data_IF_654681503197
#
_entry.id   IF_654681503197
#
_cell.length_a   1.000
_cell.length_b   1.000
_cell.length_c   1.000
_cell.angle_alpha   90.00
_cell.angle_beta   90.00
_cell.angle_gamma   90.00
#
_symmetry.space_group_name_H-M   'P 1'
#
loop_
_entity.id
_entity.type
_entity.pdbx_description
1 polymer ?
#
# COMPACT_ATOMS: atom_id res chain seq x y z
N UNK A 1 18.89 32.07 3.63
CA UNK A 1 18.37 32.03 4.71
C UNK A 1 17.56 30.67 4.69
N UNK A 2 18.10 29.47 5.53
CA UNK A 2 17.84 28.43 5.08
C UNK A 2 16.78 27.94 5.85
N UNK A 3 15.33 27.28 5.52
CA UNK A 3 14.37 26.44 5.62
C UNK A 3 14.34 25.93 7.45
N UNK A 4 15.50 25.75 8.11
CA UNK A 4 15.11 25.78 9.21
C UNK A 4 15.35 26.49 10.07
N UNK A 5 15.81 28.04 9.88
CA UNK A 5 15.07 28.90 10.27
C UNK A 5 13.66 30.03 10.73
N UNK A 6 12.86 28.99 9.62
CA UNK A 6 11.09 29.77 9.54
C UNK A 6 11.09 28.73 10.58
N UNK A 7 10.98 27.02 11.15
CA UNK A 7 10.39 26.38 12.06
C UNK A 7 11.04 26.81 13.22
N UNK A 8 11.83 27.46 13.86
CA UNK A 8 11.69 28.39 14.85
C UNK A 8 11.14 29.35 15.47
N UNK A 9 10.63 30.42 14.09
CA UNK A 9 9.63 31.20 14.49
C UNK A 9 7.97 31.20 14.80
N UNK A 10 7.68 30.22 14.16
CA UNK A 10 6.30 29.56 13.88
C UNK A 10 5.67 28.69 15.61
N UNK A 11 6.78 28.28 16.55
CA UNK A 11 6.86 27.86 17.66
C UNK A 11 6.57 28.88 18.70
N UNK A 12 7.45 30.04 18.85
CA UNK A 12 7.22 31.38 20.08
C UNK A 12 5.95 31.78 20.06
N UNK A 13 4.90 31.69 19.37
CA UNK A 13 3.61 32.48 19.64
C UNK A 13 2.76 31.71 20.68
N UNK A 14 2.89 30.48 20.35
CA UNK A 14 1.47 29.91 21.29
C UNK A 14 2.11 28.62 22.32
N UNK A 15 2.12 28.81 23.41
CA UNK A 15 3.00 27.99 24.46
C UNK A 15 4.14 27.97 24.76
N UNK A 16 4.01 29.04 25.53
CA UNK A 16 5.00 29.13 26.76
C UNK A 16 4.79 27.53 27.46
N UNK A 17 5.40 25.96 27.31
CA UNK A 17 5.84 25.24 28.54
C UNK A 17 7.35 25.37 28.49
N UNK A 18 7.83 25.28 29.33
CA UNK A 18 9.07 25.34 29.59
C UNK A 18 9.50 23.88 29.91
N UNK A 19 10.12 23.52 29.16
CA UNK A 19 11.35 22.49 29.27
C UNK A 19 12.24 22.44 27.74
N UNK A 20 13.13 22.71 28.20
CA UNK A 20 14.46 22.27 26.91
C UNK A 20 14.58 20.96 26.83
N UNK A 21 14.53 20.78 25.46
CA UNK A 21 15.04 19.27 25.30
C UNK A 21 16.08 18.58 25.94
N UNK A 22 16.14 17.74 26.48
CA UNK A 22 17.28 17.36 27.63
C UNK A 22 18.90 16.76 26.21
N UNK A 23 19.84 17.62 26.44
CA UNK A 23 20.88 17.60 25.75
C UNK A 23 21.22 15.71 25.38
N UNK A 24 20.61 14.65 26.46
CA UNK A 24 20.24 13.30 26.14
C UNK A 24 19.41 12.73 25.24
N UNK A 25 18.48 13.03 25.12
CA UNK A 25 17.38 13.11 24.77
C UNK A 25 17.69 13.23 22.93
N UNK A 26 18.49 14.43 22.54
CA UNK A 26 19.16 14.82 21.20
C UNK A 26 20.10 14.04 20.75
N UNK A 27 21.13 13.54 22.09
CA UNK A 27 22.34 12.57 21.61
C UNK A 27 21.74 11.04 21.54
N UNK A 28 21.03 10.65 21.91
CA UNK A 28 19.88 9.41 21.81
C UNK A 28 19.14 9.21 20.72
N UNK A 29 19.02 10.57 20.37
CA UNK A 29 17.79 10.39 18.82
C UNK A 29 18.89 10.27 17.41
N UNK A 30 20.61 11.12 17.46
CA UNK A 30 21.30 11.14 16.66
C UNK A 30 21.78 9.89 16.56
N UNK A 31 22.08 9.31 17.51
CA UNK A 31 22.73 7.59 17.82
C UNK A 31 21.80 6.86 17.19
N UNK A 32 20.68 6.93 17.03
CA UNK A 32 19.40 5.77 16.71
C UNK A 32 19.32 6.42 14.99
N UNK A 33 19.41 7.80 14.77
CA UNK A 33 19.14 8.31 13.33
C UNK A 33 19.88 7.17 12.64
N UNK A 34 21.24 6.71 12.69
CA UNK A 34 22.00 6.05 11.83
C UNK A 34 21.75 4.65 11.40
N UNK A 35 20.84 4.06 12.59
CA UNK A 35 20.40 2.80 12.43
C UNK A 35 19.41 2.62 12.41
N UNK A 36 18.26 3.54 12.68
CA UNK A 36 16.92 3.67 11.78
C UNK A 36 16.87 4.05 10.60
N UNK A 37 18.31 4.77 9.74
CA UNK A 37 18.00 4.91 8.44
C UNK A 37 18.60 3.81 7.75
N UNK A 38 19.54 3.07 8.40
CA UNK A 38 20.04 2.07 7.60
C UNK A 38 18.98 0.66 8.05
N UNK A 39 18.06 0.59 8.46
CA UNK A 39 17.28 0.13 8.30
C UNK A 39 16.46 0.21 7.53
N UNK A 40 15.95 2.01 7.38
CA UNK A 40 14.84 2.43 6.91
C UNK A 40 15.33 1.95 4.97
N UNK A 41 17.06 2.53 4.67
CA UNK A 41 17.14 2.03 3.88
C UNK A 41 17.29 0.69 3.11
N UNK A 42 17.05 -0.20 4.02
CA UNK A 42 16.75 -1.79 3.31
C UNK A 42 15.10 -1.92 3.35
N UNK A 43 14.33 -0.89 3.61
CA UNK A 43 13.14 -0.96 3.06
C UNK A 43 12.48 0.09 2.27
N UNK A 44 12.31 -0.83 0.53
CA UNK A 44 11.93 -0.24 -0.28
C UNK A 44 10.31 0.51 -0.08
N UNK A 45 9.90 1.45 -0.77
CA UNK A 45 8.56 1.89 -0.89
C UNK A 45 8.33 1.97 -2.71
N UNK A 46 6.94 1.41 -3.20
CA UNK A 46 6.17 0.58 -1.88
C UNK A 46 6.37 -0.72 -1.66
N UNK A 47 5.79 -0.94 -0.40
CA UNK A 47 6.04 -2.04 0.72
C UNK A 47 4.96 -3.05 -0.22
N UNK A 48 4.00 -2.85 -0.68
CA UNK A 48 3.27 -3.70 -1.69
C UNK A 48 1.88 -2.95 -1.83
N UNK A 49 0.95 -3.35 -3.22
CA UNK A 49 -0.12 -2.76 -3.50
C UNK A 49 -0.95 -3.87 -3.21
N UNK A 50 -2.19 -3.20 -2.99
CA UNK A 50 -3.72 -4.55 -3.37
C UNK A 50 -4.55 -3.55 -4.15
N UNK A 51 -5.16 -4.47 -4.91
CA UNK A 51 -6.34 -4.33 -5.94
C UNK A 51 -7.43 -5.10 -5.31
N UNK A 52 -8.17 -3.94 -5.49
CA UNK A 52 -9.17 -4.04 -4.32
C UNK A 52 -10.16 -3.74 -5.62
N UNK A 53 -11.11 -4.88 -5.65
CA UNK A 53 -11.90 -5.11 -6.57
C UNK A 53 -13.54 -5.04 -6.52
N UNK A 54 -14.31 -4.38 -6.79
CA UNK A 54 -15.77 -4.42 -6.68
C UNK A 54 -16.85 -5.12 -7.93
N UNK A 55 -17.76 -5.25 -7.26
CA UNK A 55 -18.88 -5.72 -7.58
C UNK A 55 -19.05 -5.88 -9.26
N UNK A 56 -18.57 -5.15 -9.68
CA UNK A 56 -18.74 -4.36 -11.28
C UNK A 56 -17.86 -4.36 -12.07
N UNK A 57 -16.40 -5.18 -11.10
CA UNK A 57 -14.56 -5.17 -11.38
C UNK A 57 -14.21 -3.79 -12.17
N UNK A 58 -14.27 -2.83 -11.13
CA UNK A 58 -14.04 -1.56 -11.00
C UNK A 58 -13.20 -1.99 -9.80
N UNK A 59 -11.46 -1.63 -10.18
CA UNK A 59 -10.10 -2.10 -9.48
C UNK A 59 -10.06 -0.36 -9.13
N UNK A 60 -9.23 -0.52 -7.69
CA UNK A 60 -9.12 0.50 -7.06
C UNK A 60 -7.57 0.18 -6.51
N UNK A 61 -6.39 0.22 -7.13
CA UNK A 61 -4.94 -0.08 -6.73
C UNK A 61 -4.89 0.84 -5.84
N UNK A 62 -4.78 0.24 -4.46
CA UNK A 62 -4.16 0.57 -3.62
C UNK A 62 -2.73 1.04 -3.00
N UNK A 63 -2.30 1.87 -2.43
CA UNK A 63 -0.45 1.37 -2.56
C UNK A 63 -0.23 1.40 -0.97
N UNK A 64 0.88 0.67 -0.51
CA UNK A 64 1.07 0.31 0.82
C UNK A 64 2.41 0.95 0.86
N UNK A 65 2.98 1.73 1.33
CA UNK A 65 4.25 1.76 1.99
C UNK A 65 4.65 1.77 3.55
N UNK A 66 6.06 1.02 3.33
CA UNK A 66 6.79 1.19 4.28
C UNK A 66 6.88 2.54 5.40
N UNK A 67 6.16 2.01 6.71
CA UNK A 67 6.58 2.63 7.75
C UNK A 67 7.82 2.45 8.73
N UNK A 68 8.39 3.35 9.11
CA UNK A 68 9.31 3.51 9.79
C UNK A 68 9.42 2.28 10.75
N UNK A 69 8.49 2.21 11.52
CA UNK A 69 8.13 1.16 12.66
C UNK A 69 8.41 -0.68 11.73
N UNK A 70 8.51 -0.76 10.64
CA UNK A 70 8.49 -2.07 9.85
C UNK A 70 7.04 -2.51 9.11
N UNK A 71 6.08 -1.51 9.51
CA UNK A 71 5.07 -2.04 8.47
C UNK A 71 4.40 -1.37 7.53
N UNK A 72 3.19 -2.27 6.69
CA UNK A 72 2.99 -1.22 5.17
C UNK A 72 1.72 -0.48 6.01
N UNK A 73 1.66 0.84 5.27
CA UNK A 73 0.45 1.54 5.82
C UNK A 73 -0.24 2.06 4.14
N UNK A 74 -1.45 2.42 4.23
CA UNK A 74 -2.11 2.78 3.55
C UNK A 74 -2.19 4.69 4.00
N UNK A 75 -1.84 5.83 2.72
CA UNK A 75 -1.58 6.68 2.59
C UNK A 75 -2.31 8.07 1.69
N UNK A 76 -3.59 7.35 1.23
CA UNK A 76 -4.48 8.13 0.18
C UNK A 76 -3.63 7.81 -1.09
N UNK A 77 -3.28 7.23 -1.38
CA UNK A 77 -2.32 6.91 -2.90
C UNK A 77 -3.10 5.95 -3.16
N UNK A 78 -3.68 6.20 -4.63
CA UNK A 78 -4.16 4.91 -5.59
C UNK A 78 -4.76 5.05 -7.01
N UNK A 79 -5.43 4.39 -7.08
CA UNK A 79 -5.30 4.28 -8.79
C UNK A 79 -6.31 3.97 -9.50
N UNK A 80 -7.31 4.48 -10.05
CA UNK A 80 -8.70 4.04 -9.96
C UNK A 80 -9.10 3.91 -11.87
N UNK A 81 -9.44 2.12 -11.80
CA UNK A 81 -9.37 1.67 -13.37
C UNK A 81 -11.15 0.95 -13.13
N UNK A 82 -11.78 1.68 -14.03
CA UNK A 82 -13.09 1.54 -14.33
C UNK A 82 -13.09 0.07 -15.87
N UNK A 83 -13.71 -0.96 -15.66
CA UNK A 83 -14.24 -1.60 -16.57
C UNK A 83 -14.65 -1.15 -18.07
N UNK A 84 -14.18 -1.60 -19.27
CA UNK A 84 -13.51 -2.70 -19.55
C UNK A 84 -11.87 -2.01 -19.79
N UNK A 85 -11.19 -3.14 -19.09
CA UNK A 85 -9.31 -2.98 -19.29
C UNK A 85 -9.38 -4.75 -19.79
N UNK A 86 -7.69 -4.28 -20.24
CA UNK A 86 -7.14 -5.17 -20.67
C UNK A 86 -5.86 -6.20 -19.84
N UNK A 87 -5.51 -7.22 -19.68
CA UNK A 87 -4.13 -7.80 -18.96
C UNK A 87 -3.10 -7.01 -18.53
N UNK A 88 -2.93 -6.13 -19.66
CA UNK A 88 -1.95 -5.33 -20.20
C UNK A 88 -1.63 -3.89 -19.29
N UNK A 89 -3.35 -3.53 -19.38
CA UNK A 89 -3.24 -2.33 -18.64
C UNK A 89 -3.25 -1.98 -16.88
N UNK A 90 -3.48 -3.72 -16.52
CA UNK A 90 -3.75 -3.97 -15.30
C UNK A 90 -2.51 -4.64 -14.63
N UNK A 91 -1.53 -4.76 -15.37
CA UNK A 91 0.06 -5.01 -15.22
C UNK A 91 1.08 -3.62 -15.51
N UNK A 92 0.59 -2.96 -16.12
CA UNK A 92 1.36 -1.81 -16.63
C UNK A 92 0.78 -0.66 -15.37
N UNK A 93 0.00 -0.71 -14.98
CA UNK A 93 -0.35 0.43 -13.28
C UNK A 93 0.10 -0.19 -11.99
N UNK A 94 0.44 -1.41 -12.40
CA UNK A 94 1.02 -2.29 -11.02
C UNK A 94 2.88 -1.80 -11.01
N UNK A 95 3.01 -2.22 -12.28
CA UNK A 95 4.71 -1.44 -12.74
C UNK A 95 4.90 -0.11 -12.46
N UNK A 96 3.77 0.62 -12.91
CA UNK A 96 4.15 2.05 -12.37
C UNK A 96 3.91 2.25 -11.41
N UNK A 97 3.18 1.61 -10.11
CA UNK A 97 3.24 1.59 -8.70
C UNK A 97 4.74 1.60 -8.54
N UNK A 98 5.15 0.31 -8.94
CA UNK A 98 6.33 0.35 -8.22
C UNK A 98 7.37 0.64 -8.69
N UNK A 99 7.49 1.23 -9.75
CA UNK A 99 8.45 2.31 -10.72
C UNK A 99 8.67 3.55 -10.29
N UNK A 100 7.67 4.21 -10.76
CA UNK A 100 7.47 5.46 -10.13
C UNK A 100 7.28 6.03 -8.54
N UNK A 101 5.82 5.25 -8.17
CA UNK A 101 5.84 5.39 -6.86
C UNK A 101 6.55 5.51 -5.83
N UNK A 102 7.70 4.33 -5.97
CA UNK A 102 8.62 3.85 -5.18
C UNK A 102 9.49 4.97 -4.93
N UNK A 103 9.49 6.51 -4.87
CA UNK A 103 10.51 7.27 -4.74
C UNK A 103 10.12 7.54 -3.74
N UNK A 104 8.24 7.82 -3.00
CA UNK A 104 8.62 8.02 -1.89
C UNK A 104 9.49 7.33 -0.88
N UNK A 105 10.04 8.43 0.30
CA UNK A 105 10.61 8.06 1.85
C UNK A 105 9.67 7.68 2.34
N UNK A 106 10.65 6.36 3.33
CA UNK A 106 9.50 5.86 4.24
C UNK A 106 8.66 6.52 5.50
N UNK A 107 7.51 6.23 5.27
CA UNK A 107 6.48 7.31 6.13
C UNK A 107 6.91 7.18 7.57
N UNK A 108 7.53 8.16 7.99
CA UNK A 108 7.80 8.81 9.51
C UNK A 108 6.42 9.08 10.24
N UNK A 109 6.33 8.52 12.02
CA UNK A 109 5.14 8.67 12.60
C UNK A 109 4.62 10.33 12.22
N UNK A 110 5.44 11.56 12.18
CA UNK A 110 5.08 12.85 12.57
C UNK A 110 3.77 13.24 11.26
N UNK A 111 4.30 12.40 10.30
CA UNK A 111 3.54 12.36 8.96
C UNK A 111 2.35 11.21 9.19
N UNK A 112 2.07 10.98 9.44
CA UNK A 112 1.15 9.45 10.02
C UNK A 112 -0.10 10.19 10.11
N UNK A 113 0.29 11.15 10.87
CA UNK A 113 -0.90 11.91 11.52
C UNK A 113 -1.84 13.19 10.84
N UNK A 114 -1.64 13.17 9.45
CA UNK A 114 -1.80 13.98 8.47
C UNK A 114 -2.38 13.10 7.23
N UNK A 115 -2.05 11.97 7.07
CA UNK A 115 -2.09 10.71 6.41
C UNK A 115 -3.50 10.20 6.13
N UNK A 116 -4.21 10.33 5.21
CA UNK A 116 -6.07 10.10 5.45
C UNK A 116 -5.79 8.37 4.26
N UNK A 117 -5.73 7.49 5.00
CA UNK A 117 -6.32 6.39 4.04
C UNK A 117 -7.28 6.25 3.05
N UNK A 118 -7.16 5.70 1.94
CA UNK A 118 -7.40 5.31 0.47
C UNK A 118 -8.42 5.24 0.87
N UNK A 119 -8.97 4.29 1.76
CA UNK A 119 -10.42 3.84 1.96
C UNK A 119 -11.75 5.12 2.64
N UNK A 120 -10.87 6.02 3.50
CA UNK A 120 -11.66 7.05 3.84
C UNK A 120 -11.83 8.04 2.75
N UNK A 121 -10.72 8.54 1.49
CA UNK A 121 -10.77 9.03 0.92
C UNK A 121 -12.27 8.97 -0.28
N UNK A 122 -11.97 7.46 -0.75
CA UNK A 122 -12.60 7.12 -1.66
C UNK A 122 -14.14 6.68 -1.21
N UNK A 123 -14.03 6.47 0.13
CA UNK A 123 -16.08 6.06 0.44
C UNK A 123 -16.15 7.33 0.97
N UNK A 124 -15.92 8.44 0.85
CA UNK A 124 -16.14 9.96 1.42
C UNK A 124 -16.39 9.33 2.77
N UNK A 125 -15.75 9.12 3.26
CA UNK A 125 -15.74 9.04 5.19
C UNK A 125 -16.77 7.88 5.64
N UNK A 126 -17.20 7.12 4.86
CA UNK A 126 -18.50 5.60 5.28
C UNK A 126 -17.43 4.43 6.16
N UNK A 127 -15.67 4.43 5.52
CA UNK A 127 -15.58 3.99 6.81
C UNK A 127 -14.66 2.51 6.50
N UNK A 128 -14.04 1.55 7.17
CA UNK A 128 -13.37 0.89 6.42
C UNK A 128 -14.05 -0.22 6.64
N UNK A 129 -15.09 -0.39 6.95
CA UNK A 129 -16.04 -1.88 6.89
C UNK A 129 -16.91 -1.39 5.62
N UNK A 130 -17.45 -0.19 5.31
CA UNK A 130 -18.18 -0.06 4.32
C UNK A 130 -17.04 -0.51 3.09
N UNK A 131 -15.89 0.10 2.97
CA UNK A 131 -14.72 -0.60 1.90
C UNK A 131 -15.07 -2.18 1.98
N UNK A 132 -14.49 -3.18 3.14
CA UNK A 132 -14.45 -4.07 2.65
C UNK A 132 -15.69 -4.75 2.65
N UNK A 133 -17.00 -4.24 3.27
CA UNK A 133 -18.16 -5.31 2.39
C UNK A 133 -18.23 -5.50 1.13
N UNK A 134 -17.37 -4.57 0.01
CA UNK A 134 -17.70 -4.21 -1.53
C UNK A 134 -16.83 -4.76 -2.37
N UNK A 135 -15.44 -5.02 -1.52
CA UNK A 135 -13.96 -5.36 -2.37
C UNK A 135 -13.92 -6.22 -2.04
N UNK A 136 -13.34 -7.01 -2.56
CA UNK A 136 -12.88 -8.29 -2.72
C UNK A 136 -11.27 -7.90 -2.92
N UNK A 137 -10.21 -8.32 -1.99
CA UNK A 137 -8.51 -7.91 -2.90
C UNK A 137 -7.95 -8.91 -3.16
N UNK A 138 -6.90 -8.41 -4.25
CA UNK A 138 -5.53 -9.33 -4.31
C UNK A 138 -4.90 -8.90 -4.43
N UNK A 139 -3.36 -9.38 -3.72
CA UNK A 139 -2.26 -8.63 -3.62
C UNK A 139 -1.15 -9.02 -4.20
N UNK A 140 -0.59 -7.58 -4.31
CA UNK A 140 0.96 -7.98 -5.19
C UNK A 140 2.15 -7.39 -4.70
N UNK A 141 3.48 -8.56 -4.36
CA UNK A 141 4.49 -7.97 -3.45
C UNK A 141 5.67 -8.30 -4.32
N UNK A 142 6.61 -6.77 -4.77
CA UNK A 142 7.81 -6.74 -5.18
C UNK A 142 8.61 -7.61 -4.68
N UNK A 143 9.14 -8.34 -4.46
CA UNK A 143 10.65 -8.86 -3.62
C UNK A 143 11.80 -9.64 -4.76
N UNK A 144 12.39 -10.74 -4.30
CA UNK A 144 13.37 -11.32 -5.40
C UNK A 144 12.42 -11.93 -6.47
N UNK A 145 11.06 -12.31 -5.56
CA UNK A 145 10.09 -12.33 -7.01
C UNK A 145 8.82 -11.63 -7.07
N UNK A 146 7.73 -11.82 -8.14
CA UNK A 146 6.38 -11.03 -8.00
C UNK A 146 6.09 -11.74 -7.59
N UNK A 147 5.28 -11.30 -6.01
CA UNK A 147 4.23 -12.32 -5.21
C UNK A 147 2.52 -12.03 -5.45
N UNK A 148 1.87 -12.84 -6.13
CA UNK A 148 0.50 -12.33 -6.61
C UNK A 148 -0.46 -13.20 -5.76
N UNK A 149 -1.36 -12.67 -4.85
CA UNK A 149 -2.17 -13.81 -4.58
C UNK A 149 -3.53 -13.30 -3.60
N UNK A 150 -4.40 -14.00 -3.55
CA UNK A 150 -5.99 -13.80 -3.14
C UNK A 150 -6.41 -13.80 -1.78
N UNK A 151 -6.42 -12.31 -1.61
CA UNK A 151 -6.73 -11.91 0.35
C UNK A 151 -8.11 -12.22 0.76
N UNK A 152 -8.18 -13.17 1.62
CA UNK A 152 -9.72 -13.40 2.07
C UNK A 152 -9.93 -12.17 3.15
N UNK A 153 -11.37 -11.86 2.82
CA UNK A 153 -11.74 -11.12 3.67
C UNK A 153 -11.98 -11.79 5.05
N UNK A 154 -11.96 -10.93 5.97
CA UNK A 154 -12.41 -12.14 7.60
C UNK A 154 -13.56 -10.84 7.95
N UNK A 155 -14.50 -11.53 7.89
CA UNK A 155 -15.82 -10.64 8.48
C UNK A 155 -16.06 -10.97 9.75
N UNK A 156 -16.16 -11.93 10.79
CA UNK A 156 -16.14 -12.47 12.05
C UNK A 156 -15.17 -12.60 12.93
N UNK A 157 -15.66 -12.02 14.14
CA UNK A 157 -14.78 -11.91 15.18
C UNK A 157 -13.81 -10.74 15.28
N UNK A 158 -12.77 -10.97 15.70
CA UNK A 158 -11.81 -9.84 16.40
C UNK A 158 -10.92 -9.42 15.03
N UNK A 159 -10.84 -9.92 14.79
CA UNK A 159 -9.84 -9.98 12.81
C UNK A 159 -11.26 -9.64 11.70
N UNK A 160 -11.30 -7.71 11.18
CA UNK A 160 -11.99 -7.39 10.28
C UNK A 160 -10.58 -6.82 9.43
N UNK A 161 -10.72 -7.59 8.35
CA UNK A 161 -9.68 -7.16 7.48
C UNK A 161 -9.35 -8.32 6.37
N UNK A 162 -8.54 -8.12 5.62
CA UNK A 162 -7.88 -8.83 4.64
C UNK A 162 -7.13 -10.17 5.02
N UNK A 163 -6.89 -11.11 5.16
CA UNK A 163 -6.05 -12.30 5.68
C UNK A 163 -5.73 -13.20 4.60
N UNK A 164 -4.76 -14.03 4.59
CA UNK A 164 -4.27 -15.14 3.77
C UNK A 164 -5.13 -16.64 4.85
N UNK A 165 -5.51 -16.02 5.68
CA UNK A 165 -5.68 -17.36 6.36
C UNK A 165 -7.38 -18.01 6.57
N UNK A 166 -7.31 -18.54 4.96
CA UNK A 166 -8.18 -19.99 5.00
C UNK A 166 -7.34 -20.72 4.15
N UNK A 167 -7.41 -21.90 4.83
CA UNK A 167 -6.54 -23.21 4.64
C UNK A 167 -6.88 -23.10 2.84
N UNK A 168 -8.30 -22.88 2.42
CA UNK A 168 -9.02 -23.15 0.97
C UNK A 168 -8.38 -21.97 -0.09
N UNK A 169 -7.68 -20.71 0.54
CA UNK A 169 -7.22 -19.96 -0.56
C UNK A 169 -5.86 -19.83 -0.50
N UNK A 170 -5.23 -20.05 0.52
CA UNK A 170 -3.72 -20.31 0.90
C UNK A 170 -2.71 -20.71 0.02
N UNK A 171 -3.68 -21.54 -1.05
CA UNK A 171 -3.39 -22.21 -2.81
C UNK A 171 -2.93 -20.95 -3.96
N UNK A 172 -3.71 -19.89 -3.25
CA UNK A 172 -4.03 -19.16 -4.64
C UNK A 172 -2.96 -17.92 -4.78
N UNK A 173 -2.13 -18.71 -4.76
CA UNK A 173 -0.39 -17.60 -4.69
C UNK A 173 0.15 -17.46 -6.33
N UNK A 174 0.51 -16.87 -7.31
CA UNK A 174 1.20 -16.95 -8.50
C UNK A 174 2.31 -16.16 -8.21
N UNK A 175 3.60 -16.93 -8.48
CA UNK A 175 5.02 -16.34 -8.28
C UNK A 175 5.47 -16.43 -9.81
N UNK A 176 5.99 -14.78 -10.02
CA UNK A 176 6.45 -14.36 -11.19
C UNK A 176 7.86 -14.23 -11.17
N UNK A 177 8.56 -14.37 -12.03
CA UNK A 177 10.04 -13.60 -12.16
C UNK A 177 9.82 -11.81 -11.96
N UNK A 178 11.00 -10.96 -11.65
CA UNK A 178 10.90 -9.71 -11.71
C UNK A 178 10.85 -9.09 -13.20
N UNK A 179 11.42 -9.78 -13.58
CA UNK A 179 11.61 -9.53 -15.10
C UNK A 179 10.59 -9.57 -16.30
N UNK A 180 9.34 -10.31 -15.28
CA UNK A 180 8.06 -10.48 -16.01
C UNK A 180 7.31 -9.09 -16.60
N UNK A 181 6.62 -9.53 -18.19
CA UNK A 181 6.10 -8.20 -18.21
C UNK A 181 5.22 -7.57 -18.08
N UNK A 182 4.69 -6.70 -18.10
CA UNK A 182 3.14 -5.88 -17.74
C UNK A 182 2.15 -6.99 -18.11
N UNK A 183 1.64 -7.51 -19.22
CA UNK A 183 1.19 -8.67 -19.99
C UNK A 183 1.34 -9.48 -19.09
N UNK A 184 2.41 -10.15 -18.37
CA UNK A 184 2.28 -11.39 -17.59
C UNK A 184 1.44 -11.22 -16.14
N UNK A 185 1.94 -9.90 -15.98
CA UNK A 185 1.52 -9.59 -14.29
C UNK A 185 0.24 -9.30 -14.57
N UNK A 186 -0.39 -9.03 -15.59
CA UNK A 186 -2.05 -8.87 -15.57
C UNK A 186 -2.42 -10.16 -15.88
N UNK A 187 -2.30 -10.98 -16.27
CA UNK A 187 -2.48 -12.41 -16.75
C UNK A 187 -2.31 -13.10 -15.25
N UNK A 188 -1.34 -12.85 -14.52
CA UNK A 188 -1.03 -13.52 -13.49
C UNK A 188 -2.66 -13.28 -12.29
N UNK A 189 -2.33 -11.78 -12.29
CA UNK A 189 -3.74 -11.59 -11.58
C UNK A 189 -5.14 -11.70 -12.09
N UNK A 190 -5.53 -12.19 -13.31
CA UNK A 190 -6.64 -12.50 -13.53
C UNK A 190 -6.90 -13.99 -13.29
N UNK A 191 -5.96 -14.93 -13.55
CA UNK A 191 -5.48 -16.35 -12.70
C UNK A 191 -5.83 -16.84 -11.70
N UNK A 192 -5.40 -15.49 -10.64
CA UNK A 192 -5.56 -15.49 -9.55
C UNK A 192 -7.06 -14.93 -8.91
N UNK A 193 -7.90 -14.09 -9.47
CA UNK A 193 -9.07 -13.35 -9.71
C UNK A 193 -10.15 -14.73 -9.71
N UNK A 194 -9.81 -15.49 -10.95
CA UNK A 194 -10.26 -16.69 -11.97
C UNK A 194 -10.33 -17.80 -11.10
N UNK A 195 -9.81 -18.14 -10.71
CA UNK A 195 -9.72 -18.97 -9.52
C UNK A 195 -10.43 -19.04 -8.10
N UNK A 196 -10.73 -18.04 -7.80
CA UNK A 196 -11.96 -17.65 -6.47
C UNK A 196 -13.33 -17.28 -7.26
N UNK A 197 -13.31 -16.63 -8.30
CA UNK A 197 -14.19 -16.28 -9.24
C UNK A 197 -15.06 -17.09 -10.11
N UNK A 198 -14.31 -18.28 -10.73
CA UNK A 198 -15.01 -18.56 -11.99
C UNK A 198 -15.07 -17.90 -13.23
N UNK A 199 -14.99 -16.75 -13.39
CA UNK A 199 -14.86 -15.59 -14.06
C UNK A 199 -13.56 -14.64 -14.19
N UNK A 200 -13.42 -14.09 -15.86
CA UNK A 200 -12.65 -13.44 -15.94
C UNK A 200 -12.43 -12.42 -15.56
N UNK A 201 -11.45 -11.79 -14.77
CA UNK A 201 -11.87 -10.25 -13.95
C UNK A 201 -11.60 -8.97 -15.70
N UNK A 202 -10.91 -9.44 -16.68
CA UNK A 202 -10.09 -8.59 -17.77
C UNK A 202 -11.21 -8.63 -18.91
N UNK A 203 -11.68 -8.12 -19.61
CA UNK A 203 -11.35 -8.05 -21.13
C UNK A 203 -10.61 -8.79 -21.68
N UNK A 204 -11.08 -10.04 -22.35
CA UNK A 204 -10.53 -10.64 -23.78
C UNK A 204 -10.84 -10.31 -24.74
N UNK A 205 -9.93 -9.09 -24.73
CA UNK A 205 -9.61 -8.47 -26.18
C UNK A 205 -8.95 -9.58 -27.09
N UNK A 206 -9.95 -10.18 -28.31
CA UNK A 206 -9.48 -11.47 -29.17
C UNK A 206 -8.71 -10.48 -29.86
N UNK A 207 -7.47 -10.90 -29.42
CA UNK A 207 -6.41 -10.75 -30.63
C UNK A 207 -6.49 -11.17 -32.33
#
# INVERSE_FOLDING_TARGET
>A
MNFLTQIFNITSSRHQNTSKPSMTGIAHMRAALPKVEKEIRTYKNPSSISLDIDKHKNIVIVIYYYHQAGFGIDIGDFIEMNYPYTFEDIGRNIVECFETRSQRPVVIEEERSCLQPSFKVITKGKGFVYWLNRHESIHVHMGENISIEYMHRESSGENRGYSQHKEEYNEIEIKLSKDSSAMQIGQAVNQVYRAKNGVDLAAVTKG
#
